data_IF_001891594752
#
_entry.id   IF_001891594752
#
_cell.length_a   1.000
_cell.length_b   1.000
_cell.length_c   1.000
_cell.angle_alpha   90.00
_cell.angle_beta   90.00
_cell.angle_gamma   90.00
#
_symmetry.space_group_name_H-M   'P 1'
#
loop_
_entity.id
_entity.type
_entity.pdbx_description
1 polymer ?
#
# COMPACT_ATOMS: atom_id res chain seq x y z
N UNK A 1 8.78 38.64 15.14
CA UNK A 1 9.43 36.92 15.98
C UNK A 1 8.74 36.12 14.98
N UNK A 2 9.37 35.32 14.25
CA UNK A 2 9.25 34.21 14.02
C UNK A 2 8.45 33.19 14.64
N UNK A 3 7.87 32.48 14.37
CA UNK A 3 7.08 31.61 15.02
C UNK A 3 8.08 30.08 15.65
N UNK A 4 8.02 29.51 16.40
CA UNK A 4 8.51 28.19 16.69
C UNK A 4 8.25 27.60 15.91
N UNK A 5 9.26 26.80 15.19
CA UNK A 5 8.49 26.00 13.88
C UNK A 5 10.01 24.75 14.25
N UNK A 6 9.53 23.34 13.78
CA UNK A 6 10.28 22.32 13.66
C UNK A 6 11.70 22.76 12.75
N UNK A 7 12.79 21.72 13.12
CA UNK A 7 13.74 22.19 12.30
C UNK A 7 13.79 20.71 11.75
N UNK A 8 14.13 20.29 10.63
CA UNK A 8 14.07 19.06 10.07
C UNK A 8 16.30 18.43 10.55
N UNK A 9 16.30 17.53 11.14
CA UNK A 9 17.46 17.08 11.59
C UNK A 9 17.91 16.09 10.10
N UNK A 10 19.37 16.67 10.36
CA UNK A 10 19.97 16.13 9.30
C UNK A 10 20.60 13.84 10.43
N UNK A 11 20.59 13.45 9.26
CA UNK A 11 20.00 11.72 9.70
C UNK A 11 21.35 11.32 10.43
N UNK A 12 22.80 11.55 9.31
CA UNK A 12 23.95 11.28 9.81
C UNK A 12 24.35 12.02 11.08
N UNK A 13 23.58 12.78 11.35
CA UNK A 13 24.24 13.30 12.72
C UNK A 13 23.17 13.10 13.70
N UNK A 14 22.02 12.99 13.77
CA UNK A 14 21.18 12.14 14.50
C UNK A 14 21.49 10.73 14.99
N UNK A 15 22.02 9.85 14.28
CA UNK A 15 22.42 8.86 14.06
C UNK A 15 23.35 8.69 14.93
N UNK A 16 24.58 9.76 14.93
CA UNK A 16 25.82 10.02 15.24
C UNK A 16 25.64 10.14 17.53
N UNK A 17 24.91 10.92 17.78
CA UNK A 17 24.65 11.27 18.75
C UNK A 17 23.33 10.83 19.18
N UNK A 18 22.62 9.81 19.12
CA UNK A 18 21.19 8.91 19.20
C UNK A 18 21.73 7.47 19.24
N UNK A 19 22.66 7.08 18.25
CA UNK A 19 21.93 5.67 17.76
C UNK A 19 20.58 5.32 16.78
N UNK A 20 21.21 4.82 15.78
CA UNK A 20 19.82 4.31 14.58
C UNK A 20 19.00 3.31 15.72
N UNK A 21 19.14 2.50 16.92
CA UNK A 21 18.34 1.91 17.35
C UNK A 21 17.04 2.95 17.83
N UNK A 22 17.48 3.77 18.50
CA UNK A 22 15.84 4.92 18.62
C UNK A 22 15.22 4.74 17.50
N UNK A 23 15.71 5.24 16.54
CA UNK A 23 14.83 4.87 15.04
C UNK A 23 13.87 3.72 14.67
N UNK A 24 14.68 3.06 15.09
CA UNK A 24 14.21 1.00 14.97
C UNK A 24 13.43 0.81 15.61
N UNK A 25 13.82 1.22 17.02
CA UNK A 25 12.35 0.90 18.04
C UNK A 25 11.71 1.75 18.44
N UNK A 26 11.37 2.67 17.56
CA UNK A 26 10.40 3.61 17.77
C UNK A 26 9.33 3.46 16.37
N UNK A 27 10.13 2.45 15.54
CA UNK A 27 9.19 2.82 13.83
C UNK A 27 7.97 1.82 14.25
N UNK A 28 6.66 2.35 13.69
CA UNK A 28 5.77 1.81 13.83
C UNK A 28 5.33 0.11 13.40
N UNK A 29 5.14 -0.73 14.11
CA UNK A 29 4.63 -1.99 13.83
C UNK A 29 3.43 -2.22 12.79
N UNK A 30 3.70 -3.01 11.79
CA UNK A 30 2.28 -3.01 10.87
C UNK A 30 2.09 -4.29 10.72
N UNK A 31 0.49 -4.36 10.82
CA UNK A 31 -0.07 -5.47 10.63
C UNK A 31 -1.13 -5.46 9.48
N UNK A 32 0.02 -7.11 8.16
CA UNK A 32 -1.06 -7.16 6.71
C UNK A 32 -1.46 -8.43 6.91
N UNK A 33 -2.10 -8.72 5.77
CA UNK A 33 -2.46 -9.90 5.78
C UNK A 33 -2.06 -10.82 4.59
N UNK A 34 -1.47 -12.35 5.05
CA UNK A 34 -1.08 -13.08 4.31
C UNK A 34 -1.73 -13.46 2.77
N UNK A 35 -2.62 -13.30 2.77
CA UNK A 35 -3.44 -14.09 2.09
C UNK A 35 -3.28 -13.02 0.15
N UNK A 36 -3.68 -13.69 -1.03
CA UNK A 36 -3.45 -12.90 -2.43
C UNK A 36 -5.00 -12.72 -2.60
N UNK A 37 -5.33 -11.70 -3.05
CA UNK A 37 -6.99 -11.06 -3.17
C UNK A 37 -7.01 -11.13 -4.37
N UNK A 38 -6.81 -11.80 -5.35
CA UNK A 38 -7.30 -11.39 -6.72
C UNK A 38 -7.26 -12.74 -7.39
N UNK A 39 -8.27 -13.55 -7.22
CA UNK A 39 -9.12 -14.95 -7.57
C UNK A 39 -8.45 -15.48 -9.03
N UNK A 40 -8.77 -14.29 -9.50
CA UNK A 40 -8.28 -14.18 -11.55
C UNK A 40 -7.20 -14.75 -11.78
N UNK A 41 -6.10 -14.24 -10.70
CA UNK A 41 -4.84 -14.64 -10.57
C UNK A 41 -4.62 -16.55 -10.37
N UNK A 42 -5.57 -16.57 -9.60
CA UNK A 42 -5.77 -18.47 -9.29
C UNK A 42 -6.35 -19.18 -10.12
N UNK A 43 -6.66 -18.61 -10.61
CA UNK A 43 -7.52 -19.23 -12.11
C UNK A 43 -6.19 -19.36 -13.44
N UNK A 44 -5.45 -18.26 -13.52
CA UNK A 44 -4.97 -18.24 -14.47
C UNK A 44 -3.30 -19.33 -14.00
N UNK A 45 -3.08 -19.15 -13.07
CA UNK A 45 -1.97 -20.31 -12.15
C UNK A 45 -2.63 -21.78 -12.00
N UNK A 46 -3.99 -22.04 -12.19
CA UNK A 46 -4.45 -23.10 -12.18
C UNK A 46 -4.59 -23.80 -13.56
N UNK A 47 -4.33 -22.81 -14.42
CA UNK A 47 -4.78 -22.97 -15.95
C UNK A 47 -2.92 -23.59 -16.65
N UNK A 48 -2.29 -22.55 -16.13
CA UNK A 48 -0.85 -22.77 -16.08
C UNK A 48 -0.53 -24.50 -15.35
N UNK A 49 -1.21 -24.65 -14.54
CA UNK A 49 -0.98 -26.12 -14.03
C UNK A 49 -1.18 -27.34 -14.90
N UNK A 50 -2.51 -27.25 -15.05
CA UNK A 50 -3.15 -28.40 -16.45
C UNK A 50 -2.39 -27.95 -17.44
N UNK A 51 -1.86 -26.99 -18.28
CA UNK A 51 -1.36 -26.63 -19.57
C UNK A 51 0.15 -27.35 -19.28
N UNK A 52 0.53 -26.91 -18.22
CA UNK A 52 2.27 -27.82 -18.38
C UNK A 52 1.87 -29.46 -17.69
N UNK A 53 1.07 -29.78 -17.19
CA UNK A 53 0.59 -31.25 -16.60
C UNK A 53 0.27 -31.77 -17.87
N UNK A 54 -0.46 -31.34 -18.54
CA UNK A 54 -1.25 -31.30 -20.10
C UNK A 54 0.51 -31.77 -20.90
N UNK A 55 1.29 -30.82 -21.43
CA UNK A 55 2.44 -30.47 -21.78
C UNK A 55 3.46 -31.80 -21.43
N UNK A 56 3.63 -32.39 -20.19
CA UNK A 56 4.53 -33.22 -19.46
C UNK A 56 4.24 -34.74 -20.14
N UNK A 57 2.30 -34.81 -19.93
CA UNK A 57 1.66 -36.23 -20.54
C UNK A 57 2.37 -36.16 -21.99
N UNK A 58 1.73 -35.05 -23.02
CA UNK A 58 2.06 -34.77 -23.75
C UNK A 58 3.45 -35.63 -24.54
N UNK A 59 4.47 -35.36 -24.00
CA UNK A 59 6.04 -35.15 -23.92
C UNK A 59 5.87 -36.70 -23.81
N UNK A 60 5.71 -37.25 -22.75
CA UNK A 60 5.68 -38.90 -22.41
C UNK A 60 5.27 -39.24 -23.44
N UNK A 61 4.01 -38.98 -23.66
CA UNK A 61 3.65 -40.17 -24.65
C UNK A 61 3.66 -40.51 -26.10
N UNK A 62 4.65 -38.93 -26.80
CA UNK A 62 5.30 -38.99 -27.64
C UNK A 62 6.49 -39.22 -27.66
N UNK A 63 7.23 -39.39 -26.45
CA UNK A 63 8.62 -40.73 -26.30
C UNK A 63 8.32 -41.84 -26.66
N UNK A 64 6.68 -42.37 -25.72
CA UNK A 64 6.50 -43.79 -26.23
C UNK A 64 5.87 -44.04 -27.62
N UNK A 65 5.56 -43.38 -28.30
CA UNK A 65 4.86 -43.61 -29.38
C UNK A 65 5.42 -42.72 -30.57
N UNK A 66 6.74 -43.03 -30.24
CA UNK A 66 8.10 -42.22 -31.41
C UNK A 66 8.41 -43.15 -32.84
N UNK A 67 7.98 -44.59 -32.52
CA UNK A 67 8.36 -45.39 -33.85
C UNK A 67 7.07 -44.91 -35.22
N UNK A 68 5.97 -45.09 -34.75
CA UNK A 68 4.76 -45.21 -35.08
C UNK A 68 3.95 -43.73 -35.93
N UNK A 69 4.18 -42.76 -35.41
CA UNK A 69 3.48 -41.70 -36.29
C UNK A 69 4.38 -40.73 -35.99
N UNK A 70 5.23 -40.59 -35.51
CA UNK A 70 5.95 -39.16 -34.91
C UNK A 70 6.75 -38.10 -36.16
N UNK A 71 5.95 -37.19 -36.23
CA UNK A 71 6.30 -35.91 -37.17
C UNK A 71 7.01 -35.01 -36.16
N UNK A 72 8.22 -35.02 -36.47
CA UNK A 72 8.96 -33.97 -35.41
C UNK A 72 8.27 -32.46 -36.03
N UNK A 73 8.32 -31.87 -36.67
CA UNK A 73 7.46 -30.98 -37.39
C UNK A 73 6.09 -30.31 -36.77
N UNK A 74 5.24 -31.18 -36.06
CA UNK A 74 4.27 -31.45 -35.94
C UNK A 74 4.30 -31.06 -34.31
N UNK A 75 5.13 -31.75 -33.56
CA UNK A 75 5.31 -32.01 -32.37
C UNK A 75 6.67 -30.99 -31.82
N UNK A 76 7.24 -30.08 -32.76
CA UNK A 76 8.22 -28.76 -31.99
C UNK A 76 6.73 -27.99 -32.02
N UNK A 77 6.11 -27.54 -33.27
CA UNK A 77 5.19 -26.86 -33.46
C UNK A 77 3.85 -26.28 -31.80
N UNK A 78 3.25 -28.00 -31.63
CA UNK A 78 2.80 -28.13 -30.62
C UNK A 78 3.04 -27.79 -28.98
N UNK A 79 4.37 -27.78 -29.15
CA UNK A 79 5.36 -27.90 -27.95
C UNK A 79 5.51 -25.87 -27.76
N UNK A 80 6.12 -25.60 -28.87
CA UNK A 80 6.29 -23.84 -29.09
C UNK A 80 4.88 -23.17 -28.93
N UNK A 81 3.85 -23.71 -29.45
CA UNK A 81 2.32 -22.91 -28.80
C UNK A 81 2.12 -23.44 -28.03
N UNK A 82 2.36 -24.25 -26.77
CA UNK A 82 2.05 -24.74 -25.33
C UNK A 82 3.21 -23.89 -24.22
N UNK A 83 3.76 -23.80 -24.66
CA UNK A 83 5.30 -22.82 -24.19
C UNK A 83 4.59 -21.57 -23.83
N UNK A 84 3.98 -20.90 -25.78
CA UNK A 84 3.90 -20.14 -25.31
C UNK A 84 2.63 -19.27 -24.60
N UNK A 85 1.49 -20.49 -24.51
CA UNK A 85 0.39 -20.37 -23.34
C UNK A 85 1.07 -20.39 -22.26
N UNK A 86 1.95 -20.82 -21.60
CA UNK A 86 2.13 -21.39 -20.53
C UNK A 86 2.92 -19.93 -20.02
N UNK A 87 3.37 -19.59 -20.49
CA UNK A 87 4.84 -18.21 -20.54
C UNK A 87 3.43 -17.14 -20.20
N UNK A 88 2.38 -16.98 -21.09
CA UNK A 88 1.52 -16.01 -21.25
C UNK A 88 0.85 -15.89 -19.66
N UNK A 89 0.51 -17.34 -19.59
CA UNK A 89 -0.48 -17.35 -18.04
C UNK A 89 0.31 -17.04 -16.83
N UNK A 90 1.08 -17.22 -16.69
CA UNK A 90 2.04 -17.28 -15.72
C UNK A 90 2.58 -15.52 -15.92
N UNK A 91 3.07 -15.25 -16.73
CA UNK A 91 3.01 -13.52 -16.69
C UNK A 91 1.69 -12.86 -16.08
N UNK A 92 0.41 -13.42 -16.65
CA UNK A 92 -0.54 -12.63 -16.13
C UNK A 92 -0.88 -12.97 -14.83
N UNK A 93 -0.28 -14.11 -14.36
CA UNK A 93 -0.72 -14.50 -12.82
C UNK A 93 0.59 -13.72 -12.00
N UNK A 94 1.71 -13.78 -12.35
CA UNK A 94 2.74 -12.40 -11.74
C UNK A 94 2.35 -11.03 -11.89
N UNK A 95 2.00 -10.85 -12.91
CA UNK A 95 0.80 -9.33 -13.17
C UNK A 95 -0.34 -8.96 -12.54
N UNK A 96 -0.96 -10.08 -12.32
CA UNK A 96 -2.22 -10.09 -11.68
C UNK A 96 -1.98 -9.80 -10.12
N UNK A 97 -0.94 -10.65 -9.85
CA UNK A 97 -1.07 -10.68 -7.76
C UNK A 97 -0.62 -10.07 -7.50
N UNK A 98 -1.07 -8.81 -7.41
CA UNK A 98 -0.60 -8.05 -6.08
C UNK A 98 -0.99 -8.46 -4.86
N UNK A 99 -0.02 -9.00 -3.89
CA UNK A 99 0.38 -9.49 -2.43
C UNK A 99 0.72 -7.22 -2.31
N UNK A 100 -0.75 -6.55 -1.96
CA UNK A 100 -0.61 -5.47 -0.75
C UNK A 100 0.47 -5.93 0.25
N UNK A 101 1.80 -5.65 0.42
CA UNK A 101 2.32 -6.21 1.69
C UNK A 101 3.37 -4.79 1.78
N UNK A 102 3.63 -4.61 2.96
CA UNK A 102 4.67 -3.44 3.39
C UNK A 102 6.17 -3.52 3.07
N UNK A 103 6.44 -3.25 1.82
CA UNK A 103 7.83 -3.23 1.44
C UNK A 103 9.11 -2.28 1.95
N UNK A 104 8.94 -1.41 2.59
CA UNK A 104 9.90 -0.17 2.84
C UNK A 104 9.18 0.53 4.24
N UNK A 105 10.41 1.33 4.54
CA UNK A 105 9.65 2.28 5.74
C UNK A 105 10.42 3.54 5.72
N UNK A 106 10.26 4.48 5.66
CA UNK A 106 11.11 5.47 4.80
C UNK A 106 10.88 6.61 5.95
N UNK A 107 11.81 7.42 6.75
CA UNK A 107 11.64 8.42 7.80
C UNK A 107 12.18 9.66 7.63
N UNK A 108 11.57 10.76 8.05
CA UNK A 108 12.18 11.81 8.33
C UNK A 108 12.19 12.23 10.03
N UNK A 109 13.13 13.01 10.67
CA UNK A 109 13.49 13.46 12.17
C UNK A 109 13.39 14.97 12.05
N UNK A 110 12.60 15.66 12.94
CA UNK A 110 12.34 16.92 13.63
C UNK A 110 12.57 17.17 14.59
N UNK A 111 13.30 18.47 15.15
CA UNK A 111 13.77 18.93 16.65
C UNK A 111 12.81 20.10 16.72
N UNK A 112 12.25 20.55 17.71
CA UNK A 112 12.23 21.65 18.29
C UNK A 112 13.03 21.72 19.80
N UNK A 113 13.98 22.01 20.56
CA UNK A 113 14.24 21.97 22.06
C UNK A 113 15.08 20.63 21.95
N UNK A 114 14.08 20.13 23.10
CA UNK A 114 14.23 18.88 23.96
C UNK A 114 12.92 17.72 23.01
N UNK A 115 12.31 18.49 22.07
CA UNK A 115 11.07 17.62 21.18
C UNK A 115 11.00 17.20 20.26
N UNK A 116 11.15 15.68 19.87
CA UNK A 116 11.52 15.15 18.37
C UNK A 116 10.12 14.89 17.94
N UNK A 117 10.11 14.84 16.95
CA UNK A 117 9.10 14.03 16.03
C UNK A 117 9.36 13.15 14.83
N UNK A 118 9.22 11.61 14.98
CA UNK A 118 9.75 10.99 13.62
C UNK A 118 8.55 10.51 12.83
N UNK A 119 8.37 11.16 11.89
CA UNK A 119 7.66 10.71 10.24
C UNK A 119 8.11 9.73 9.17
N UNK A 120 7.56 9.03 9.94
CA UNK A 120 7.25 7.56 9.10
C UNK A 120 6.17 7.40 7.59
N UNK A 121 7.30 7.30 6.72
CA UNK A 121 6.20 6.83 5.47
C UNK A 121 6.74 4.98 4.86
N UNK A 122 5.48 4.57 5.26
CA UNK A 122 4.91 3.02 5.31
C UNK A 122 4.89 3.04 3.76
N UNK A 123 5.47 2.49 3.05
CA UNK A 123 5.49 2.02 1.62
C UNK A 123 4.82 0.45 1.13
N UNK A 124 3.97 0.64 0.86
CA UNK A 124 2.90 -0.87 -0.08
C UNK A 124 3.19 -0.81 -1.48
N UNK A 125 3.28 -2.11 -1.88
CA UNK A 125 3.03 -2.28 -2.87
C UNK A 125 2.13 -2.31 -3.98
N UNK A 126 0.58 -1.85 -3.79
CA UNK A 126 -0.16 -1.94 -4.02
C UNK A 126 -1.30 -0.69 -3.02
N UNK A 127 -1.96 -0.13 -3.51
CA UNK A 127 -3.69 0.30 -3.11
C UNK A 127 -4.53 -0.71 -3.02
N UNK A 128 -5.25 -0.28 -2.11
CA UNK A 128 -6.66 -1.23 -1.94
C UNK A 128 -7.52 -0.03 -2.09
N UNK A 129 -9.14 -1.20 -2.50
CA UNK A 129 -10.30 0.43 -2.91
C UNK A 129 -11.25 -1.07 -1.90
N UNK A 130 -12.03 -0.33 -1.50
CA UNK A 130 -13.63 -0.92 -1.17
C UNK A 130 -14.36 -1.76 -2.14
N UNK A 131 -14.78 -1.02 -2.93
CA UNK A 131 -15.18 -1.68 -4.44
C UNK A 131 -13.98 -1.96 -5.35
N UNK A 132 -14.31 -3.17 -5.71
CA UNK A 132 -13.33 -4.07 -6.18
C UNK A 132 -13.17 -3.74 -7.63
N UNK A 133 -13.72 -3.26 -8.40
CA UNK A 133 -14.23 -2.42 -9.58
C UNK A 133 -13.44 -1.33 -9.78
N UNK A 134 -13.54 -0.37 -9.02
CA UNK A 134 -12.81 0.63 -9.01
C UNK A 134 -11.36 0.45 -8.75
N UNK A 135 -11.09 -0.60 -7.80
CA UNK A 135 -9.65 -0.66 -7.64
C UNK A 135 -9.27 -1.05 -8.67
N UNK A 136 -9.30 -1.32 -9.38
CA UNK A 136 -8.91 -1.51 -11.28
C UNK A 136 -8.53 -0.24 -11.59
N UNK A 137 -9.39 0.54 -11.53
CA UNK A 137 -9.18 2.21 -12.10
C UNK A 137 -8.44 3.06 -11.55
N UNK A 138 -8.14 2.76 -10.32
CA UNK A 138 -7.40 3.44 -9.40
C UNK A 138 -6.05 2.87 -9.68
N UNK A 139 -5.86 1.51 -9.88
CA UNK A 139 -4.67 0.69 -10.39
C UNK A 139 -4.04 1.39 -11.49
N UNK A 140 -5.35 1.35 -12.42
CA UNK A 140 -4.55 1.75 -13.65
C UNK A 140 -4.42 3.91 -13.50
N UNK A 141 -4.71 4.28 -13.18
CA UNK A 141 -4.43 5.51 -12.63
C UNK A 141 -3.01 5.81 -12.39
N UNK A 142 -2.66 5.01 -10.89
CA UNK A 142 -1.64 4.57 -10.11
C UNK A 142 -0.50 4.36 -11.51
N UNK A 143 -0.66 3.59 -12.12
CA UNK A 143 0.30 2.99 -13.39
C UNK A 143 0.36 3.96 -13.84
N UNK A 144 -0.49 4.71 -14.77
CA UNK A 144 -0.04 5.61 -15.69
C UNK A 144 0.09 7.57 -15.47
N UNK A 145 -0.33 7.54 -14.59
CA UNK A 145 -0.11 8.50 -13.98
C UNK A 145 0.67 9.15 -12.63
N UNK A 146 1.04 7.85 -11.72
CA UNK A 146 2.47 7.77 -11.10
C UNK A 146 3.66 7.53 -11.12
N UNK A 147 3.34 6.60 -12.46
CA UNK A 147 4.46 5.51 -12.98
C UNK A 147 4.74 4.24 -11.69
N UNK A 148 4.05 4.30 -10.87
CA UNK A 148 3.97 3.37 -9.85
C UNK A 148 2.61 3.17 -9.61
N UNK A 149 2.82 1.64 -8.99
CA UNK A 149 1.39 1.31 -8.34
C UNK A 149 1.61 1.15 -6.64
N UNK A 150 2.65 2.09 -5.96
CA UNK A 150 3.16 1.65 -4.62
C UNK A 150 2.01 2.43 -3.79
N UNK A 151 1.80 1.95 -2.42
CA UNK A 151 0.83 3.36 -1.78
C UNK A 151 1.52 3.51 -0.66
N UNK A 152 1.01 4.98 0.00
CA UNK A 152 2.17 5.52 1.26
C UNK A 152 1.64 6.10 2.34
N UNK A 153 1.77 4.97 3.57
CA UNK A 153 0.73 6.12 4.87
C UNK A 153 2.10 6.32 5.58
N UNK A 154 1.57 7.78 5.94
CA UNK A 154 2.04 8.36 7.20
C UNK A 154 1.62 8.50 8.34
N UNK A 155 2.81 8.24 9.37
CA UNK A 155 2.90 8.10 10.77
C UNK A 155 3.78 9.30 11.15
N UNK A 156 2.95 10.01 12.21
CA UNK A 156 4.12 10.91 13.17
C UNK A 156 4.15 10.22 14.27
N UNK A 157 5.29 10.27 15.04
CA UNK A 157 6.19 9.91 16.29
C UNK A 157 6.40 10.78 17.27
N UNK A 158 5.47 11.47 18.35
CA UNK A 158 6.28 12.57 19.04
C UNK A 158 7.03 11.49 20.09
N UNK A 159 8.21 12.33 20.58
CA UNK A 159 8.92 11.98 21.55
C UNK A 159 9.48 13.21 22.41
N UNK A 160 10.09 13.15 23.53
CA UNK A 160 10.60 13.99 23.87
C UNK A 160 11.84 13.51 24.80
N UNK A 161 13.36 13.99 24.10
CA UNK A 161 14.29 13.19 24.32
C UNK A 161 15.38 14.22 25.26
N UNK A 162 15.65 13.61 26.23
CA UNK A 162 16.39 14.41 27.35
C UNK A 162 17.28 13.72 27.50
N UNK A 163 18.67 13.67 28.11
CA UNK A 163 20.51 13.38 28.14
C UNK A 163 20.20 11.75 28.52
N UNK A 164 19.07 11.65 29.43
CA UNK A 164 19.46 9.96 29.49
C UNK A 164 17.76 9.52 29.26
N UNK A 165 17.09 9.75 28.96
CA UNK A 165 15.30 9.18 29.04
C UNK A 165 14.68 9.64 27.78
N UNK A 166 13.91 8.56 27.48
CA UNK A 166 13.33 9.11 25.98
C UNK A 166 11.39 8.98 26.53
N UNK A 167 11.08 10.02 26.79
CA UNK A 167 9.78 10.12 26.53
C UNK A 167 8.74 9.96 25.56
N UNK A 168 7.96 8.83 25.32
CA UNK A 168 6.85 8.84 24.18
C UNK A 168 6.19 9.57 24.48
N UNK A 169 5.55 10.23 23.39
CA UNK A 169 4.42 11.74 23.80
C UNK A 169 2.96 10.94 23.06
N UNK A 170 3.01 10.46 21.89
CA UNK A 170 2.04 9.98 21.16
C UNK A 170 2.39 9.53 19.19
N UNK A 171 1.39 9.06 19.08
CA UNK A 171 1.08 9.01 17.37
C UNK A 171 0.44 9.70 17.00
N UNK A 172 0.70 10.50 15.82
CA UNK A 172 -0.65 11.16 15.15
C UNK A 172 -0.79 10.79 13.37
N UNK A 173 -1.39 10.43 13.06
CA UNK A 173 -1.68 9.61 11.77
C UNK A 173 -3.38 9.74 11.38
N UNK A 174 -3.68 9.87 10.14
CA UNK A 174 -4.79 9.32 9.10
C UNK A 174 -6.10 8.67 10.14
N UNK A 175 -7.13 8.66 10.60
CA UNK A 175 -7.53 8.04 11.15
C UNK A 175 -9.09 8.21 10.91
N UNK A 176 -9.98 7.09 10.48
CA UNK A 176 -11.47 7.09 10.11
C UNK A 176 -12.49 6.93 10.88
N UNK A 177 -12.46 7.67 12.24
CA UNK A 177 -13.47 7.19 13.20
C UNK A 177 -14.78 6.82 13.16
N UNK A 178 -15.13 5.87 14.00
CA UNK A 178 -16.66 5.38 13.94
C UNK A 178 -17.45 4.79 12.26
N UNK A 179 -16.46 4.71 11.19
CA UNK A 179 -17.17 4.04 9.98
C UNK A 179 -17.19 2.98 9.79
N UNK A 180 -18.25 1.73 9.50
CA UNK A 180 -17.50 0.44 9.48
C UNK A 180 -16.73 0.17 7.67
N UNK A 181 -15.82 -0.71 7.86
CA UNK A 181 -14.79 -0.66 6.97
C UNK A 181 -15.08 -1.14 5.77
N UNK A 182 -16.25 -1.10 5.17
CA UNK A 182 -17.03 -1.55 3.84
C UNK A 182 -17.20 -0.27 3.08
N UNK A 183 -17.64 0.71 4.24
CA UNK A 183 -18.19 1.85 3.52
C UNK A 183 -16.93 2.81 2.62
N UNK A 184 -17.88 3.35 1.56
CA UNK A 184 -17.14 4.65 0.82
C UNK A 184 -17.03 5.53 1.57
N UNK A 185 -17.47 6.21 2.79
CA UNK A 185 -18.10 7.29 2.95
C UNK A 185 -17.05 7.59 4.40
N UNK A 186 -15.88 6.92 4.05
CA UNK A 186 -14.42 7.32 5.22
C UNK A 186 -14.43 8.34 5.10
N UNK A 187 -14.10 9.35 6.55
CA UNK A 187 -13.42 10.52 6.05
C UNK A 187 -11.79 10.90 6.01
N UNK A 188 -11.22 10.92 5.26
CA UNK A 188 -9.99 10.91 4.68
C UNK A 188 -9.19 12.07 5.28
N UNK A 189 -10.48 12.94 6.28
CA UNK A 189 -9.53 14.53 6.42
C UNK A 189 -8.94 14.32 7.68
N UNK A 190 -8.93 13.54 8.38
CA UNK A 190 -9.15 13.40 9.62
C UNK A 190 -8.16 12.59 10.23
N UNK A 191 -6.83 13.35 10.99
CA UNK A 191 -6.08 13.00 11.88
C UNK A 191 -6.02 13.28 13.26
N UNK A 192 -5.48 12.28 13.75
CA UNK A 192 -5.92 11.86 15.30
C UNK A 192 -4.79 11.89 15.83
N UNK A 193 -4.84 12.02 17.10
CA UNK A 193 -3.26 11.86 18.31
C UNK A 193 -4.32 10.81 18.99
N UNK A 194 -3.24 9.78 19.44
CA UNK A 194 -3.50 8.91 20.06
C UNK A 194 -1.97 8.82 20.98
N UNK A 195 -2.79 8.86 22.49
CA UNK A 195 -1.41 9.33 23.05
C UNK A 195 -0.42 7.67 23.67
N UNK A 196 0.77 7.67 23.65
CA UNK A 196 1.74 6.40 23.97
C UNK A 196 1.08 5.59 24.98
N UNK A 197 0.87 5.98 25.83
CA UNK A 197 0.15 5.02 27.09
C UNK A 197 -1.30 4.17 26.91
N UNK A 198 -1.61 4.63 25.46
CA UNK A 198 -2.98 3.62 24.93
C UNK A 198 -2.62 2.63 23.84
N UNK A 199 -0.65 2.82 23.51
CA UNK A 199 -0.27 1.89 22.55
C UNK A 199 0.11 0.58 23.67
N UNK A 200 0.67 0.99 24.93
CA UNK A 200 1.32 -0.45 25.84
C UNK A 200 0.15 -1.42 25.78
N UNK A 201 -0.80 -1.80 25.42
CA UNK A 201 -2.03 -3.30 25.68
C UNK A 201 -1.71 -3.78 24.45
N UNK A 202 -0.34 -3.68 23.16
CA UNK A 202 -0.52 -4.60 22.30
C UNK A 202 -1.65 -4.14 21.71
N UNK A 203 -1.87 -3.02 21.62
CA UNK A 203 -3.51 -2.66 20.53
C UNK A 203 -2.47 -2.28 18.99
N UNK A 204 -1.98 -3.33 18.45
CA UNK A 204 -0.85 -3.32 16.70
C UNK A 204 -1.56 -2.89 16.14
N UNK A 205 -3.32 -2.97 16.32
CA UNK A 205 -4.44 -3.08 15.20
C UNK A 205 -4.55 -1.80 14.86
N UNK A 206 -4.46 -0.48 15.66
CA UNK A 206 -5.07 0.65 15.64
C UNK A 206 -3.80 1.58 14.76
N UNK A 207 -2.79 1.44 14.94
CA UNK A 207 -1.33 2.60 14.75
C UNK A 207 -1.22 2.94 12.61
N UNK A 208 -1.67 2.02 12.08
CA UNK A 208 -1.64 2.92 10.63
C UNK A 208 -2.45 1.44 9.55
N UNK A 209 -3.18 1.13 9.30
CA UNK A 209 -3.71 0.70 7.96
C UNK A 209 -5.02 1.43 7.93
N UNK A 210 -5.76 2.21 8.22
CA UNK A 210 -6.91 2.82 8.15
C UNK A 210 -7.33 2.72 6.53
N UNK A 211 -6.16 3.45 5.12
CA UNK A 211 -6.51 2.80 4.18
C UNK A 211 -6.92 1.72 3.40
N UNK A 212 -5.86 0.52 3.88
CA UNK A 212 -5.63 -0.62 3.75
C UNK A 212 -6.57 -1.62 4.49
N UNK A 213 -7.34 -1.03 5.34
CA UNK A 213 -8.50 -2.08 6.22
C UNK A 213 -9.33 -2.52 5.14
N UNK A 214 -9.91 -2.25 3.84
CA UNK A 214 -10.55 -2.68 3.13
C UNK A 214 -9.89 -4.23 2.93
N UNK A 215 -8.71 -4.29 2.78
CA UNK A 215 -8.02 -5.54 2.15
C UNK A 215 -8.96 -6.85 3.57
N UNK A 216 -9.07 -5.93 4.88
CA UNK A 216 -9.76 -7.02 5.47
C UNK A 216 -11.06 -7.38 5.52
N UNK A 217 -11.49 -6.91 4.20
CA UNK A 217 -12.87 -7.19 4.29
C UNK A 217 -13.80 -8.13 3.85
N UNK A 218 -12.42 -9.68 3.38
CA UNK A 218 -13.06 -10.58 2.68
C UNK A 218 -12.29 -11.43 4.07
N UNK A 219 -11.84 -11.04 5.21
CA UNK A 219 -10.88 -11.85 6.05
C UNK A 219 -11.65 -11.51 7.42
N UNK A 220 -12.33 -10.38 7.70
CA UNK A 220 -12.91 -10.18 8.95
C UNK A 220 -14.82 -10.50 8.55
N UNK A 221 -14.63 -11.18 7.88
CA UNK A 221 -16.70 -11.58 7.54
C UNK A 221 -17.53 -11.98 9.16
N UNK A 222 -16.62 -11.67 9.48
CA UNK A 222 -17.36 -12.00 11.38
C UNK A 222 -15.81 -11.36 12.41
N UNK A 223 -16.89 -10.40 13.23
CA UNK A 223 -16.56 -9.81 14.19
C UNK A 223 -15.30 -8.95 14.73
N UNK A 224 -15.16 -7.45 14.95
CA UNK A 224 -13.19 -7.27 15.46
C UNK A 224 -12.94 -7.68 16.42
N UNK A 225 -14.23 -8.26 17.25
CA UNK A 225 -13.60 -8.81 19.01
C UNK A 225 -12.52 -9.94 18.46
N UNK A 226 -12.61 -10.57 17.16
CA UNK A 226 -12.43 -12.19 16.95
C UNK A 226 -11.19 -11.98 15.56
N UNK A 227 -10.65 -11.16 15.66
CA UNK A 227 -9.03 -10.52 14.56
C UNK A 227 -8.37 -11.97 15.05
N UNK A 228 -7.90 -11.80 16.00
CA UNK A 228 -7.02 -12.55 16.48
C UNK A 228 -7.69 -14.34 16.42
N UNK A 229 -8.51 -14.58 15.76
CA UNK A 229 -9.00 -16.25 15.88
C UNK A 229 -9.41 -16.65 14.27
N UNK A 230 -9.33 -14.95 13.21
CA UNK A 230 -9.62 -15.50 11.82
C UNK A 230 -8.22 -15.38 10.75
N UNK A 231 -7.32 -15.94 11.17
CA UNK A 231 -6.68 -16.60 9.95
C UNK A 231 -5.05 -15.61 10.18
N UNK A 232 -4.13 -16.40 9.27
CA UNK A 232 -2.64 -15.77 9.73
C UNK A 232 -2.10 -14.61 9.58
N UNK A 233 -1.76 -13.72 10.49
CA UNK A 233 -1.35 -12.05 10.36
C UNK A 233 0.03 -12.53 10.13
N UNK A 234 0.75 -11.16 9.65
CA UNK A 234 2.33 -10.97 9.54
C UNK A 234 2.20 -10.11 10.35
N UNK A 235 2.96 -9.91 11.41
CA UNK A 235 3.41 -8.14 12.22
C UNK A 235 4.85 -8.13 11.07
N UNK A 236 4.59 -6.93 10.44
CA UNK A 236 6.44 -6.55 10.15
C UNK A 236 6.65 -5.48 11.14
N UNK A 237 7.95 -5.99 11.67
CA UNK A 237 9.43 -5.40 12.10
C UNK A 237 10.00 -4.52 11.13
N UNK A 238 10.55 -3.48 11.41
CA UNK A 238 11.47 -2.74 10.42
C UNK A 238 12.97 -3.21 11.37
N UNK A 239 13.56 -2.96 10.27
CA UNK A 239 15.07 -2.95 11.00
C UNK A 239 15.94 -2.48 9.79
N UNK A 240 17.01 -2.47 10.17
CA UNK A 240 18.66 -1.44 9.83
C UNK A 240 18.01 -1.48 7.80
N UNK A 241 17.73 -2.58 7.30
CA UNK A 241 18.18 -2.91 6.01
C UNK A 241 16.38 -2.25 5.20
N UNK A 242 15.78 -2.29 5.91
CA UNK A 242 13.90 -1.87 5.24
C UNK A 242 13.18 -0.50 6.07
N UNK A 243 14.45 0.08 6.82
CA UNK A 243 14.03 1.68 7.78
C UNK A 243 15.07 2.75 6.63
N UNK A 244 14.68 3.66 6.06
CA UNK A 244 15.86 4.12 4.92
C UNK A 244 15.20 5.69 5.61
N UNK A 245 16.18 6.32 5.32
CA UNK A 245 16.15 8.06 5.32
C UNK A 245 15.61 8.78 4.62
N UNK A 246 14.53 9.09 4.74
CA UNK A 246 13.81 10.11 2.95
C UNK A 246 14.64 11.69 3.23
N UNK A 247 15.26 10.63 1.32
CA UNK A 247 16.13 11.74 0.79
C UNK A 247 15.15 12.18 -0.49
N UNK A 248 15.91 13.35 -0.54
CA UNK A 248 15.13 14.41 -1.83
C UNK A 248 15.16 13.06 -2.91
N UNK A 249 16.18 12.94 -3.27
CA UNK A 249 16.00 11.42 -4.34
C UNK A 249 15.12 10.78 -4.41
N UNK A 250 14.82 10.24 -3.23
CA UNK A 250 13.89 9.14 -2.75
C UNK A 250 12.39 10.15 -2.88
N UNK A 251 12.01 11.20 -2.38
CA UNK A 251 10.94 11.77 -2.72
C UNK A 251 10.66 12.42 -4.03
N UNK A 252 11.45 12.48 -5.19
CA UNK A 252 10.98 12.57 -6.51
C UNK A 252 10.67 11.22 -7.00
N UNK A 253 11.66 10.52 -6.40
CA UNK A 253 11.10 8.81 -7.03
C UNK A 253 9.22 8.62 -6.87
N UNK A 254 8.94 8.76 -5.33
CA UNK A 254 7.93 8.59 -5.09
C UNK A 254 6.77 9.93 -5.42
N UNK A 255 7.10 10.36 -6.52
CA UNK A 255 6.44 11.74 -6.64
C UNK A 255 5.74 12.16 -5.62
N UNK A 256 6.15 12.41 -4.54
CA UNK A 256 5.79 13.20 -3.32
C UNK A 256 4.72 14.13 -3.32
N UNK A 257 4.77 15.09 -3.71
CA UNK A 257 4.35 16.71 -4.61
C UNK A 257 2.96 16.01 -5.03
N UNK A 258 2.90 15.18 -5.73
CA UNK A 258 1.49 14.48 -6.82
C UNK A 258 0.61 13.80 -5.93
N UNK A 259 1.41 13.49 -4.85
CA UNK A 259 0.39 12.12 -3.83
C UNK A 259 0.38 13.54 -2.10
N UNK A 260 0.27 14.77 -2.37
CA UNK A 260 0.06 15.70 -1.74
C UNK A 260 0.56 14.98 0.30
N UNK A 261 1.96 14.46 -0.11
CA UNK A 261 2.68 13.99 1.20
C UNK A 261 3.79 15.24 1.76
N UNK A 262 2.99 15.99 3.28
CA UNK A 262 3.55 17.02 3.48
C UNK A 262 4.82 16.23 4.60
N UNK A 263 5.94 16.99 4.32
CA UNK A 263 6.95 16.64 5.12
C UNK A 263 7.43 17.08 6.46
N UNK A 264 6.76 18.08 6.99
CA UNK A 264 6.58 18.81 8.09
C UNK A 264 5.87 18.10 9.11
N UNK A 265 6.07 18.16 10.40
CA UNK A 265 5.22 17.89 11.61
C UNK A 265 3.96 18.37 12.06
N UNK A 266 2.96 17.83 11.93
CA UNK A 266 1.69 18.73 12.08
C UNK A 266 1.33 19.37 13.45
N UNK A 267 1.57 18.41 14.05
CA UNK A 267 1.68 18.69 15.80
C UNK A 267 2.70 19.46 16.27
N UNK A 268 2.61 20.10 17.38
CA UNK A 268 3.65 21.10 18.22
C UNK A 268 3.48 20.53 19.36
N UNK A 269 4.15 19.88 20.18
CA UNK A 269 3.95 19.57 21.57
C UNK A 269 4.09 20.53 22.35
N UNK A 270 4.93 21.49 22.16
CA UNK A 270 5.41 23.08 23.20
C UNK A 270 4.21 23.75 23.49
N UNK A 271 3.18 23.75 22.15
CA UNK A 271 1.87 24.42 22.27
C UNK A 271 1.18 24.23 23.02
N UNK A 272 1.40 23.26 24.47
CA UNK A 272 0.18 22.21 24.99
C UNK A 272 -0.03 21.20 24.93
N UNK A 273 -1.34 20.90 25.15
CA UNK A 273 -2.25 19.47 25.13
C UNK A 273 -2.00 18.94 23.16
N UNK A 274 -1.89 18.31 23.08
CA UNK A 274 -1.26 17.40 21.83
C UNK A 274 -2.73 16.40 21.27
N UNK A 275 -3.89 16.29 22.36
CA UNK A 275 -5.21 15.74 22.24
C UNK A 275 -6.04 16.98 21.46
N UNK A 276 -5.07 18.22 21.88
CA UNK A 276 -6.71 18.82 21.38
C UNK A 276 -5.94 20.26 20.44
N UNK A 277 -4.88 19.59 19.24
CA UNK A 277 -4.46 20.13 17.88
C UNK A 277 -4.87 19.28 17.03
N UNK A 278 -5.29 19.92 16.02
CA UNK A 278 -6.07 19.62 15.14
C UNK A 278 -5.52 20.04 13.71
N UNK A 279 -5.42 18.86 12.80
CA UNK A 279 -4.68 18.60 11.37
C UNK A 279 -6.11 18.40 10.92
N UNK A 280 -6.04 19.35 9.36
CA UNK A 280 -7.06 18.69 8.43
C UNK A 280 -6.12 18.87 6.97
N UNK A 281 -6.27 17.63 6.50
CA UNK A 281 -5.31 17.29 5.34
C UNK A 281 -6.24 18.09 4.27
N UNK A 282 -5.27 18.80 3.73
CA UNK A 282 -5.39 20.09 2.29
C UNK A 282 -6.18 19.18 1.54
N UNK A 283 -6.65 18.35 0.75
CA UNK A 283 -6.48 17.73 -0.18
C UNK A 283 -6.73 16.22 -0.28
N UNK A 284 -7.44 15.39 0.74
CA UNK A 284 -8.15 13.95 1.05
C UNK A 284 -8.67 13.16 0.17
N UNK A 285 -9.47 14.03 -0.94
CA UNK A 285 -10.22 13.35 -2.03
C UNK A 285 -9.59 13.24 -3.02
N UNK A 286 -8.41 13.62 -3.21
CA UNK A 286 -7.67 13.95 -4.76
C UNK A 286 -8.24 12.88 -5.97
N UNK A 287 -7.45 11.91 -5.18
CA UNK A 287 -7.17 10.36 -5.97
C UNK A 287 -9.02 9.98 -6.39
N UNK A 288 -9.86 10.45 -5.27
CA UNK A 288 -11.45 9.22 -5.47
C UNK A 288 -11.66 10.62 -6.31
N UNK A 289 -11.63 11.70 -6.54
CA UNK A 289 -12.12 12.88 -7.46
C UNK A 289 -11.72 12.94 -9.04
N UNK A 290 -10.77 12.19 -8.96
CA UNK A 290 -9.55 12.37 -10.44
C UNK A 290 -10.33 10.97 -10.78
N UNK A 291 -10.57 9.73 -9.77
CA UNK A 291 -11.45 8.73 -10.36
C UNK A 291 -12.39 8.80 -10.74
N UNK A 292 -13.55 9.75 -10.05
CA UNK A 292 -14.45 9.81 -10.64
C UNK A 292 -15.11 10.79 -11.34
N UNK A 293 -14.16 11.80 -11.70
CA UNK A 293 -14.00 12.30 -12.90
C UNK A 293 -13.62 11.87 -14.04
N UNK A 294 -12.80 10.73 -14.04
CA UNK A 294 -12.48 9.94 -14.97
C UNK A 294 -13.49 8.95 -15.42
N UNK A 295 -14.23 8.51 -14.81
CA UNK A 295 -15.56 7.45 -15.23
C UNK A 295 -16.35 8.49 -15.41
N UNK A 296 -16.80 9.30 -14.62
CA UNK A 296 -17.72 10.17 -15.78
C UNK A 296 -17.69 10.66 -16.99
N UNK A 297 -16.29 10.99 -17.62
CA UNK A 297 -15.91 11.64 -18.85
C UNK A 297 -15.71 10.30 -19.34
N UNK A 298 -15.02 9.27 -18.96
CA UNK A 298 -15.31 8.29 -20.22
C UNK A 298 -16.28 7.03 -20.39
N UNK A 299 -17.11 6.20 -18.88
CA UNK A 299 -18.05 5.98 -18.98
C UNK A 299 -19.38 6.65 -18.95
N UNK A 300 -19.61 7.47 -18.27
CA UNK A 300 -20.83 8.51 -18.39
C UNK A 300 -21.42 9.03 -17.12
N UNK A 301 -21.79 10.00 -16.83
CA UNK A 301 -22.31 10.49 -15.40
C UNK A 301 -23.42 10.02 -14.25
N UNK A 302 -24.15 9.15 -15.14
CA UNK A 302 -25.56 7.83 -14.67
C UNK A 302 -24.62 6.88 -14.00
N UNK A 303 -23.58 6.39 -14.53
CA UNK A 303 -23.25 5.03 -14.40
C UNK A 303 -21.90 4.65 -13.19
N UNK A 304 -23.10 4.10 -12.14
CA UNK A 304 -22.55 3.28 -10.96
C UNK A 304 -22.07 2.09 -11.48
N UNK A 305 -20.23 2.39 -11.21
CA UNK A 305 -19.91 1.16 -11.15
C UNK A 305 -19.65 -0.32 -10.31
N UNK A 306 -20.16 -0.36 -10.50
CA UNK A 306 -20.48 -1.78 -8.95
C UNK A 306 -19.78 -3.30 -9.81
N UNK A 307 -20.20 -3.58 -11.16
CA UNK A 307 -18.96 -4.96 -11.08
C UNK A 307 -18.38 -4.97 -12.19
N UNK A 308 -17.05 -5.91 -11.67
CA UNK A 308 -15.97 -5.57 -13.54
C UNK A 308 -16.18 -5.94 -14.69
N UNK A 309 -17.39 -6.46 -15.05
CA UNK A 309 -18.16 -6.85 -16.02
C UNK A 309 -18.26 -5.62 -16.35
N UNK A 310 -18.99 -4.90 -16.21
CA UNK A 310 -18.83 -3.57 -16.36
C UNK A 310 -17.84 -2.38 -17.08
N UNK A 311 -16.52 -2.97 -16.26
CA UNK A 311 -15.27 -1.96 -17.06
C UNK A 311 -14.96 -2.37 -18.16
N UNK A 312 -15.18 -3.75 -18.37
CA UNK A 312 -14.47 -4.46 -19.25
C UNK A 312 -14.10 -3.91 -20.86
N UNK A 313 -14.73 -3.16 -21.00
CA UNK A 313 -14.73 -2.41 -22.66
C UNK A 313 -14.16 -1.11 -22.84
N UNK A 314 -14.21 -0.70 -21.14
CA UNK A 314 -13.83 0.71 -20.91
C UNK A 314 -12.39 1.13 -20.70
N UNK A 315 -11.87 -0.06 -20.00
CA UNK A 315 -10.68 -0.04 -19.41
C UNK A 315 -9.73 0.23 -20.06
N UNK A 316 -9.89 0.34 -21.50
CA UNK A 316 -8.90 1.21 -22.21
C UNK A 316 -9.00 2.19 -22.91
N UNK A 317 -10.14 3.10 -22.94
CA UNK A 317 -10.29 4.51 -22.78
C UNK A 317 -9.73 4.98 -21.32
N UNK A 318 -10.10 4.51 -20.17
CA UNK A 318 -9.96 5.13 -19.37
C UNK A 318 -8.24 4.75 -18.95
N UNK A 319 -7.89 4.05 -19.62
CA UNK A 319 -6.22 4.06 -19.69
C UNK A 319 -5.85 5.25 -20.55
N UNK A 320 -6.23 5.58 -21.56
CA UNK A 320 -6.00 6.50 -22.43
C UNK A 320 -5.94 7.82 -22.03
N UNK A 321 -7.27 7.68 -21.34
CA UNK A 321 -7.27 9.28 -20.62
C UNK A 321 -5.95 9.36 -19.49
N UNK A 322 -5.82 8.26 -18.70
CA UNK A 322 -5.13 8.78 -17.82
C UNK A 322 -3.62 8.76 -18.40
N UNK A 323 -3.18 8.11 -19.45
CA UNK A 323 -2.28 8.51 -20.42
C UNK A 323 -1.95 10.53 -20.39
N UNK A 324 -3.30 10.80 -21.23
CA UNK A 324 -3.31 12.19 -21.40
C UNK A 324 -2.50 13.38 -20.32
N UNK A 325 -3.35 12.51 -19.19
CA UNK A 325 -3.18 13.08 -17.87
C UNK A 325 -1.96 13.44 -17.22
N UNK A 326 -1.15 12.41 -17.67
CA UNK A 326 0.02 11.94 -17.57
C UNK A 326 1.87 12.84 -18.28
N UNK A 327 1.07 13.78 -18.82
CA UNK A 327 1.93 14.53 -19.89
C UNK A 327 1.40 16.37 -19.71
#
# INVERSE_FOLDING_TARGET
MTNPEWQKEDFQQFVNDYGIDIVINNAPSILYSKKDKEHKAHNSLIAFFLVTVGLLISLSLSLFFMEIYFSIIVFITVISLLVAVDTVLILNYIKSNIIIRPRECWFEIFRYNDYYCFSYYLIFTGKCHPNKAKSIIFKLYQDEVLNDTIDITQIEIYLKINTDDINHLGYFFEYGEGKPFWKEDINHKTWQYFPYDRSKNENYIAIANWAHQYEWLNDLELDFDKLHEYAPWVIKRWNVDNLKPLTERFKKKINCKSRYIESTPKLRPWEGNLENQTYEFPNPTWETDIINDAIKKVIGEEYRVEILKDLKLDLFKLKAYFRELSV
#
